data_IF_348353158521
#
_entry.id   IF_348353158521
#
_cell.length_a   1.000
_cell.length_b   1.000
_cell.length_c   1.000
_cell.angle_alpha   90.00
_cell.angle_beta   90.00
_cell.angle_gamma   90.00
#
_symmetry.space_group_name_H-M   'P 1'
#
loop_
_entity.id
_entity.type
_entity.pdbx_description
1 polymer ?
#
# COMPACT_ATOMS: atom_id res chain seq x y z
N UNK A 1 10.24 34.98 6.42
CA UNK A 1 9.53 33.24 6.65
C UNK A 1 10.20 32.18 5.81
N UNK A 2 10.69 31.21 6.61
CA UNK A 2 11.42 30.35 6.00
C UNK A 2 10.28 29.86 4.65
N UNK A 3 10.72 29.54 3.26
CA UNK A 3 9.61 28.69 2.35
C UNK A 3 8.96 27.53 2.73
N UNK A 4 7.86 27.25 2.82
CA UNK A 4 7.67 25.90 3.13
C UNK A 4 7.92 24.58 1.75
N UNK A 5 8.66 23.97 1.62
CA UNK A 5 9.35 22.63 1.09
C UNK A 5 9.17 21.36 1.73
N UNK A 6 7.97 20.70 0.62
CA UNK A 6 7.54 19.47 1.76
C UNK A 6 8.34 18.36 0.72
N UNK A 7 8.55 17.68 1.33
CA UNK A 7 8.63 15.75 0.97
C UNK A 7 7.48 15.19 1.16
N UNK A 8 6.61 14.54 -0.21
CA UNK A 8 5.79 13.92 -0.12
C UNK A 8 6.30 12.33 -0.29
N UNK A 9 6.16 11.66 0.86
CA UNK A 9 6.72 9.59 0.16
C UNK A 9 5.06 9.37 -0.07
N UNK A 10 5.79 8.96 -1.38
CA UNK A 10 4.11 8.57 -1.82
C UNK A 10 4.19 7.20 -2.51
N UNK A 11 3.11 6.67 -3.44
CA UNK A 11 2.39 5.60 -3.59
C UNK A 11 1.44 4.90 -3.35
N UNK A 12 0.19 6.02 -3.13
CA UNK A 12 -1.33 5.41 -2.64
C UNK A 12 -1.93 6.51 -4.03
N UNK A 13 -3.28 6.39 -4.35
CA UNK A 13 -4.23 7.57 -4.78
C UNK A 13 -4.21 8.66 -4.00
N UNK A 14 -4.54 8.41 -2.55
CA UNK A 14 -4.31 9.72 -1.82
C UNK A 14 -3.24 10.57 -1.98
N UNK A 15 -2.35 9.64 -2.19
CA UNK A 15 -0.52 10.49 -2.34
C UNK A 15 -0.76 11.45 -3.49
N UNK A 16 -1.12 10.79 -4.63
CA UNK A 16 -1.40 11.46 -6.08
C UNK A 16 -2.05 12.73 -5.84
N UNK A 17 -3.76 12.73 -5.35
CA UNK A 17 -4.76 13.95 -5.13
C UNK A 17 -4.05 14.54 -4.22
N UNK A 18 -3.23 14.42 -3.37
CA UNK A 18 -2.46 15.50 -2.40
C UNK A 18 -1.35 16.30 -3.76
N UNK A 19 -0.49 15.51 -4.17
CA UNK A 19 -0.09 16.02 -5.15
C UNK A 19 -0.33 17.34 -6.05
N UNK A 20 -1.84 17.13 -6.50
CA UNK A 20 -2.50 18.38 -7.40
C UNK A 20 -2.78 19.04 -6.78
N UNK A 21 -3.39 18.95 -5.14
CA UNK A 21 -3.66 19.87 -4.21
C UNK A 21 -2.24 20.63 -3.89
N UNK A 22 -1.17 20.33 -3.97
CA UNK A 22 -0.17 21.11 -3.31
C UNK A 22 0.53 22.14 -4.62
N UNK A 23 0.45 21.33 -5.89
CA UNK A 23 0.73 22.29 -6.90
C UNK A 23 -0.75 22.95 -7.35
N UNK A 24 -1.45 23.38 -7.08
CA UNK A 24 -2.56 23.88 -7.18
C UNK A 24 -2.59 25.56 -6.33
N UNK A 25 -2.10 24.86 -4.92
CA UNK A 25 -1.72 25.68 -3.94
C UNK A 25 -0.82 26.44 -4.16
N UNK A 26 0.30 26.15 -5.25
CA UNK A 26 1.44 26.49 -5.03
C UNK A 26 2.49 26.40 -4.19
N UNK A 27 2.44 25.40 -3.69
CA UNK A 27 3.00 24.86 -2.30
C UNK A 27 4.65 23.74 -2.70
N UNK A 28 5.89 24.82 -2.87
CA UNK A 28 6.83 23.59 -3.37
C UNK A 28 6.90 22.61 -3.12
N UNK A 29 6.83 21.17 -3.67
CA UNK A 29 6.80 20.30 -3.26
C UNK A 29 7.61 19.00 -4.18
N UNK A 30 7.96 17.89 -3.47
CA UNK A 30 8.75 16.80 -4.41
C UNK A 30 8.33 16.03 -3.91
N UNK A 31 7.41 15.09 -4.89
CA UNK A 31 7.13 13.89 -4.61
C UNK A 31 7.73 12.63 -4.86
N UNK A 32 8.06 11.61 -3.99
CA UNK A 32 8.67 10.65 -3.77
C UNK A 32 8.22 8.96 -3.84
N UNK A 33 8.77 8.47 -5.07
CA UNK A 33 8.17 6.78 -5.30
C UNK A 33 9.83 6.05 -4.69
N UNK A 34 9.11 4.74 -4.22
CA UNK A 34 10.24 4.24 -3.82
C UNK A 34 10.54 3.44 -5.27
N UNK A 35 10.12 3.61 -6.36
CA UNK A 35 10.68 2.76 -7.44
C UNK A 35 9.90 1.36 -7.55
N UNK A 36 9.04 1.01 -7.34
CA UNK A 36 8.65 -0.40 -6.91
C UNK A 36 7.71 -0.87 -7.97
N UNK A 37 7.56 -0.07 -8.81
CA UNK A 37 6.66 -0.18 -10.07
C UNK A 37 7.33 0.64 -11.40
N UNK A 38 6.94 -0.07 -12.40
CA UNK A 38 7.92 0.74 -13.87
C UNK A 38 6.66 1.49 -14.07
N UNK A 39 5.25 1.29 -14.55
CA UNK A 39 4.53 2.37 -14.46
C UNK A 39 4.13 2.69 -13.82
N UNK A 40 3.63 4.22 -13.37
CA UNK A 40 3.44 5.02 -12.73
C UNK A 40 2.38 6.34 -12.62
N UNK A 41 1.76 6.42 -12.12
CA UNK A 41 0.80 7.67 -12.24
C UNK A 41 1.70 9.11 -12.52
N UNK A 42 1.59 9.95 -13.35
CA UNK A 42 2.47 11.21 -13.30
C UNK A 42 1.69 12.15 -12.05
N UNK A 43 2.25 12.39 -11.15
CA UNK A 43 2.01 13.22 -10.06
C UNK A 43 2.31 15.10 -10.84
N UNK A 44 1.22 15.53 -9.78
CA UNK A 44 1.78 17.05 -10.53
C UNK A 44 2.67 18.28 -9.86
N UNK A 45 3.30 17.35 -9.00
CA UNK A 45 4.62 18.06 -8.93
C UNK A 45 5.91 17.64 -9.57
N UNK A 46 7.33 18.22 -9.53
CA UNK A 46 8.76 17.50 -9.40
C UNK A 46 8.55 16.53 -8.56
N UNK A 47 9.21 15.36 -9.21
CA UNK A 47 9.45 14.07 -8.53
C UNK A 47 10.86 12.99 -8.93
N UNK A 48 11.34 12.24 -8.00
CA UNK A 48 12.23 11.69 -7.52
C UNK A 48 11.93 10.31 -7.61
N UNK A 49 12.87 8.85 -7.94
CA UNK A 49 12.55 7.85 -8.12
C UNK A 49 13.99 6.76 -7.51
N UNK A 50 13.86 5.70 -6.18
CA UNK A 50 14.68 4.87 -5.75
C UNK A 50 14.60 5.21 -4.24
N UNK A 51 15.23 4.84 -3.69
CA UNK A 51 15.38 4.43 -2.45
C UNK A 51 15.96 5.88 -2.02
N UNK A 52 15.81 5.64 0.11
CA UNK A 52 17.37 7.13 0.41
C UNK A 52 18.80 6.40 1.04
N UNK A 53 18.34 5.30 1.33
CA UNK A 53 19.51 4.47 1.62
C UNK A 53 19.47 4.41 3.15
N UNK A 54 18.33 4.25 3.79
CA UNK A 54 18.23 3.95 5.35
C UNK A 54 17.57 5.50 5.95
N UNK A 55 17.51 5.29 7.50
CA UNK A 55 17.41 6.78 8.32
C UNK A 55 18.31 7.76 7.49
N UNK A 56 19.94 7.43 7.65
CA UNK A 56 21.35 8.24 7.53
C UNK A 56 20.83 9.04 5.98
N UNK A 57 20.46 8.32 4.71
CA UNK A 57 20.32 8.97 3.78
C UNK A 57 19.07 9.38 3.46
N UNK A 58 17.94 9.13 4.13
CA UNK A 58 16.95 9.71 4.19
C UNK A 58 17.32 11.45 4.80
N UNK A 59 17.77 11.91 5.88
CA UNK A 59 18.50 12.85 6.77
C UNK A 59 19.29 13.40 5.65
N UNK A 60 20.46 13.07 5.14
CA UNK A 60 20.62 14.00 3.76
C UNK A 60 20.02 14.43 2.76
N UNK A 61 19.13 13.77 2.46
CA UNK A 61 18.00 14.24 1.58
C UNK A 61 17.44 15.31 1.80
N UNK A 62 16.99 15.33 3.13
CA UNK A 62 16.02 15.99 3.64
C UNK A 62 16.75 17.45 4.08
N UNK A 63 17.84 17.58 4.69
CA UNK A 63 18.97 18.74 5.11
C UNK A 63 19.53 19.21 2.99
N UNK A 64 19.94 18.34 2.01
CA UNK A 64 20.11 19.07 0.94
C UNK A 64 19.33 19.48 0.49
N UNK A 65 18.25 19.03 0.35
CA UNK A 65 16.98 19.52 -0.40
C UNK A 65 15.88 20.44 0.37
N UNK A 66 16.81 21.73 1.59
CA UNK A 66 16.21 21.87 1.95
C UNK A 66 14.39 21.78 2.92
N UNK A 67 14.10 20.63 2.92
CA UNK A 67 12.99 20.09 3.28
C UNK A 67 12.54 20.44 4.66
N UNK A 68 11.05 20.91 4.31
CA UNK A 68 10.76 21.84 5.54
C UNK A 68 9.59 20.89 6.81
N UNK A 69 8.93 20.15 5.98
CA UNK A 69 8.19 19.42 6.22
C UNK A 69 8.20 18.35 5.40
N UNK A 70 7.79 16.62 5.74
CA UNK A 70 7.62 16.07 5.58
C UNK A 70 6.35 15.14 5.66
N UNK A 71 4.67 14.90 4.39
CA UNK A 71 3.91 14.04 4.07
C UNK A 71 3.73 13.06 3.93
N UNK A 72 4.05 11.45 4.74
CA UNK A 72 4.02 10.15 4.49
C UNK A 72 2.96 10.03 4.28
N UNK A 73 2.62 9.93 2.45
CA UNK A 73 1.27 9.10 2.32
C UNK A 73 1.66 7.71 1.39
N UNK A 74 2.45 7.14 2.00
CA UNK A 74 3.06 5.78 1.67
C UNK A 74 1.86 4.81 1.91
N UNK A 75 1.96 3.67 1.12
CA UNK A 75 0.98 2.53 1.34
C UNK A 75 1.28 1.94 2.90
N UNK A 76 0.00 1.77 3.85
CA UNK A 76 0.22 1.26 5.49
C UNK A 76 0.77 0.55 5.65
N UNK A 77 1.28 -0.75 4.56
CA UNK A 77 2.17 -2.07 4.45
C UNK A 77 3.43 -1.26 4.14
N UNK A 78 4.13 -0.16 3.63
CA UNK A 78 5.37 0.36 3.52
C UNK A 78 6.02 1.12 4.98
N UNK A 79 5.92 0.22 5.97
CA UNK A 79 6.08 0.31 7.33
C UNK A 79 8.09 0.59 7.40
N UNK A 80 8.36 0.25 6.57
CA UNK A 80 9.59 0.50 6.75
C UNK A 80 10.27 1.65 6.48
N UNK A 81 9.82 2.08 5.33
CA UNK A 81 9.53 3.27 5.06
C UNK A 81 9.37 5.06 6.43
N UNK A 82 8.06 4.46 6.31
CA UNK A 82 6.95 5.14 7.78
C UNK A 82 8.00 5.35 8.98
N UNK A 83 9.22 4.06 9.29
CA UNK A 83 9.79 4.04 10.50
C UNK A 83 10.99 4.94 10.36
N UNK A 84 11.69 4.94 8.85
CA UNK A 84 12.35 5.95 8.64
C UNK A 84 12.45 7.34 8.55
N UNK A 85 11.28 7.31 8.07
CA UNK A 85 10.71 9.35 8.09
C UNK A 85 10.62 9.42 9.52
N UNK A 86 9.51 8.48 10.00
CA UNK A 86 9.66 9.31 11.92
C UNK A 86 11.27 9.43 12.37
N UNK A 87 12.11 8.47 11.91
CA UNK A 87 13.06 8.47 13.04
C UNK A 87 13.82 9.77 12.45
N UNK A 88 14.00 9.44 10.62
CA UNK A 88 14.88 11.41 9.98
C UNK A 88 14.45 12.59 10.26
N UNK A 89 13.35 12.28 10.88
CA UNK A 89 12.29 13.99 10.62
C UNK A 89 12.22 14.38 12.49
N UNK A 90 12.21 13.18 13.06
CA UNK A 90 12.63 13.12 14.34
C UNK A 90 14.10 13.28 15.11
N UNK A 91 14.83 12.92 14.47
CA UNK A 91 16.42 13.46 14.66
C UNK A 91 17.32 14.80 13.35
N UNK A 92 16.04 15.65 12.39
CA UNK A 92 16.02 16.58 12.08
C UNK A 92 15.18 17.44 12.73
N UNK A 93 14.26 17.62 13.46
CA UNK A 93 12.93 18.54 13.90
C UNK A 93 12.54 18.77 12.89
N UNK A 94 12.37 17.90 12.09
CA UNK A 94 11.47 18.46 10.86
C UNK A 94 9.97 18.00 10.86
N UNK A 95 8.93 18.46 10.85
CA UNK A 95 7.49 17.92 11.09
C UNK A 95 7.07 17.01 10.34
N UNK A 96 6.93 16.07 10.49
CA UNK A 96 6.31 15.05 10.02
C UNK A 96 4.85 14.50 10.12
N UNK A 97 4.04 14.60 9.05
CA UNK A 97 2.61 14.23 9.19
C UNK A 97 2.78 12.37 8.13
N UNK A 98 1.89 11.72 8.73
CA UNK A 98 1.37 10.31 8.13
C UNK A 98 0.24 10.54 7.89
N UNK A 99 -0.34 10.50 6.05
CA UNK A 99 -1.43 10.35 6.06
C UNK A 99 -1.84 8.96 5.59
N UNK A 100 -2.68 8.70 6.82
CA UNK A 100 -3.36 7.07 6.46
C UNK A 100 -4.54 6.90 6.60
N UNK A 101 -5.47 6.44 5.31
CA UNK A 101 -6.99 6.52 5.36
C UNK A 101 -7.24 5.06 6.53
N UNK A 102 -8.25 5.00 7.49
CA UNK A 102 -8.93 4.19 7.74
C UNK A 102 -8.95 2.55 7.39
N UNK A 103 -8.65 1.42 8.32
CA UNK A 103 -8.65 0.17 8.09
C UNK A 103 -10.03 -0.36 8.05
N UNK A 104 -10.02 -0.98 6.75
CA UNK A 104 -11.37 -1.56 6.75
C UNK A 104 -12.08 -1.97 7.80
N UNK A 105 -13.20 -1.89 8.38
CA UNK A 105 -13.83 -3.01 9.34
C UNK A 105 -14.69 -3.70 8.53
N UNK A 106 -14.99 -5.36 9.10
CA UNK A 106 -16.22 -6.30 8.87
C UNK A 106 -17.30 -5.45 9.07
N UNK A 107 -18.17 -5.81 7.60
CA UNK A 107 -19.47 -5.80 7.87
C UNK A 107 -20.53 -7.17 7.73
N UNK A 108 -21.68 -7.11 7.89
CA UNK A 108 -22.82 -8.20 7.87
C UNK A 108 -22.20 -8.91 6.32
N UNK A 109 -21.72 -9.93 7.28
CA UNK A 109 -21.63 -11.16 6.32
C UNK A 109 -20.54 -11.62 5.57
N UNK A 110 -19.54 -10.72 5.98
CA UNK A 110 -17.78 -10.71 6.29
C UNK A 110 -17.51 -11.61 6.53
N UNK A 111 -16.34 -12.98 6.04
CA UNK A 111 -15.49 -13.63 6.79
C UNK A 111 -14.48 -13.46 6.96
N UNK A 112 -13.92 -12.59 7.67
CA UNK A 112 -12.52 -12.25 7.74
C UNK A 112 -11.55 -13.45 9.05
N UNK A 113 -10.53 -13.40 8.66
CA UNK A 113 -9.87 -14.12 9.57
C UNK A 113 -8.70 -13.18 9.67
N UNK A 114 -8.41 -12.00 10.87
CA UNK A 114 -7.53 -11.62 11.26
C UNK A 114 -6.08 -12.04 11.43
N UNK A 115 -5.05 -12.22 11.08
CA UNK A 115 -3.51 -12.63 10.83
C UNK A 115 -2.86 -10.62 11.43
N UNK A 116 -1.15 -11.28 11.94
CA UNK A 116 -0.08 -9.92 12.24
C UNK A 116 0.22 -10.08 10.68
N UNK A 117 1.04 -11.18 9.97
CA UNK A 117 1.89 -10.59 9.08
C UNK A 117 1.49 -12.33 8.01
N UNK A 118 2.12 -12.09 7.36
CA UNK A 118 1.70 -12.52 5.60
C UNK A 118 2.05 -14.19 5.75
N UNK A 119 3.54 -14.44 6.73
CA UNK A 119 4.16 -15.80 7.09
C UNK A 119 2.65 -16.60 7.87
N UNK A 120 1.82 -16.39 8.92
CA UNK A 120 0.81 -16.76 9.54
C UNK A 120 -0.56 -16.64 8.12
N UNK A 121 -0.36 -15.51 7.52
CA UNK A 121 -1.45 -15.80 6.38
C UNK A 121 -1.41 -17.49 5.64
N UNK A 122 0.06 -17.66 5.27
CA UNK A 122 0.48 -18.57 4.42
C UNK A 122 -0.19 -20.01 5.56
N UNK A 123 0.29 -19.97 6.32
CA UNK A 123 -0.28 -21.19 7.43
C UNK A 123 -1.61 -21.27 8.01
N UNK A 124 -2.18 -20.45 7.64
CA UNK A 124 -3.74 -19.98 7.89
C UNK A 124 -4.30 -20.61 6.66
N UNK A 125 -3.64 -21.16 5.64
CA UNK A 125 -4.38 -21.46 4.18
C UNK A 125 -5.22 -22.95 4.54
N UNK A 126 -6.31 -23.18 4.38
CA UNK A 126 -6.84 -24.64 4.20
C UNK A 126 -6.50 -25.84 3.46
N UNK A 127 -6.23 -26.78 4.16
CA UNK A 127 -6.06 -27.97 3.30
C UNK A 127 -6.79 -28.56 2.79
N UNK A 128 -6.26 -29.06 1.01
CA UNK A 128 -7.36 -29.34 0.55
C UNK A 128 -8.02 -28.57 -1.04
N UNK A 129 -6.94 -28.02 -1.82
CA UNK A 129 -7.25 -26.95 -2.92
C UNK A 129 -8.59 -26.45 -3.31
N UNK A 130 -8.50 -25.28 -3.40
CA UNK A 130 -9.76 -24.56 -4.11
C UNK A 130 -9.70 -23.10 -4.71
N UNK A 131 -7.77 -22.88 -4.91
CA UNK A 131 -7.54 -21.73 -5.72
C UNK A 131 -7.69 -20.12 -4.89
N UNK A 132 -6.54 -19.97 -4.51
CA UNK A 132 -6.14 -18.74 -3.60
C UNK A 132 -5.89 -17.55 -3.78
N UNK A 133 -6.95 -16.15 -4.01
CA UNK A 133 -6.41 -14.94 -4.70
C UNK A 133 -5.56 -14.20 -3.67
N UNK A 134 -4.15 -13.99 -3.82
CA UNK A 134 -3.32 -13.81 -3.18
C UNK A 134 -3.36 -11.47 -3.55
N UNK A 135 -4.18 -11.21 -3.21
CA UNK A 135 -4.47 -9.89 -2.93
C UNK A 135 -3.13 -8.64 -2.52
N UNK A 136 -2.20 -9.36 -2.05
CA UNK A 136 -0.84 -8.68 -1.37
C UNK A 136 0.24 -8.16 -2.62
N UNK A 137 0.36 -8.35 -4.03
CA UNK A 137 1.30 -7.72 -4.29
C UNK A 137 2.80 -8.63 -4.59
N UNK A 138 3.35 -8.29 -5.48
CA UNK A 138 4.85 -8.90 -5.57
C UNK A 138 5.52 -9.36 -4.18
N UNK A 139 5.35 -8.53 -3.63
CA UNK A 139 6.63 -8.28 -2.61
C UNK A 139 7.14 -9.14 -1.71
N UNK A 140 5.59 -9.90 -1.69
CA UNK A 140 5.04 -10.34 -0.07
C UNK A 140 4.83 -12.12 -0.70
N UNK A 141 4.86 -12.18 -2.25
CA UNK A 141 4.71 -13.58 -2.61
C UNK A 141 5.88 -15.02 -1.68
N UNK A 142 7.00 -14.37 -1.82
CA UNK A 142 7.79 -15.55 -0.86
C UNK A 142 7.18 -16.37 0.08
N UNK A 143 6.46 -15.33 1.26
CA UNK A 143 5.65 -16.22 1.78
C UNK A 143 4.90 -17.85 1.79
N UNK A 144 4.55 -17.72 0.43
CA UNK A 144 3.39 -18.54 0.03
C UNK A 144 4.33 -19.90 -0.37
N UNK A 145 5.71 -19.65 -0.97
CA UNK A 145 6.35 -20.71 -1.47
C UNK A 145 6.08 -22.13 -1.18
N UNK A 146 5.72 -22.78 -0.04
CA UNK A 146 6.22 -23.81 0.66
C UNK A 146 4.68 -24.39 0.55
N UNK A 147 3.48 -23.40 -0.03
CA UNK A 147 2.30 -23.66 0.25
C UNK A 147 1.63 -24.18 -1.52
N UNK A 148 2.59 -23.78 -2.60
CA UNK A 148 2.88 -23.98 -3.87
C UNK A 148 2.16 -25.26 -3.94
N UNK A 149 2.53 -26.40 -3.21
CA UNK A 149 2.41 -27.98 -3.86
C UNK A 149 1.00 -27.86 -3.06
N UNK A 150 0.23 -27.51 -2.51
CA UNK A 150 -0.94 -27.44 -1.87
C UNK A 150 -2.00 -26.69 -2.61
N UNK A 151 -2.20 -25.49 -3.05
CA UNK A 151 -2.65 -24.13 -3.61
C UNK A 151 -1.92 -23.56 -5.33
N UNK A 152 -3.29 -23.29 -5.85
CA UNK A 152 -3.20 -23.18 -6.95
C UNK A 152 -3.11 -20.98 -6.51
N UNK A 153 -2.38 -20.33 -6.78
CA UNK A 153 -2.65 -18.64 -6.48
C UNK A 153 -2.67 -17.36 -7.89
N UNK A 154 -4.37 -17.27 -7.36
CA UNK A 154 -4.23 -16.07 -8.33
C UNK A 154 -3.41 -14.98 -7.72
N UNK A 155 -2.53 -14.02 -8.67
CA UNK A 155 -1.55 -13.33 -8.08
C UNK A 155 -2.14 -11.73 -8.95
N UNK A 156 -2.56 -10.97 -8.67
CA UNK A 156 -2.52 -9.55 -8.81
C UNK A 156 -1.49 -8.15 -8.61
N UNK A 157 -0.88 -8.12 -9.81
CA UNK A 157 -0.04 -7.13 -10.13
C UNK A 157 0.41 -5.95 -11.29
N UNK A 158 0.96 -5.00 -10.40
CA UNK A 158 1.02 -4.03 -11.70
C UNK A 158 1.82 -3.59 -12.76
N UNK A 159 3.03 -4.59 -12.83
CA UNK A 159 3.86 -4.78 -13.70
C UNK A 159 4.26 -5.96 -13.86
N UNK A 160 4.78 -6.42 -15.03
CA UNK A 160 5.17 -7.93 -15.31
C UNK A 160 6.32 -7.96 -14.32
N UNK A 161 6.55 -8.86 -13.29
CA UNK A 161 7.73 -9.68 -12.59
C UNK A 161 7.40 -11.35 -12.97
N UNK A 162 9.19 -11.39 -12.67
CA UNK A 162 9.52 -12.83 -12.39
C UNK A 162 9.23 -12.73 -11.21
N UNK A 163 7.75 -13.85 -11.24
CA UNK A 163 7.35 -14.81 -9.77
C UNK A 163 8.37 -15.38 -9.29
N UNK A 164 8.91 -15.46 -8.04
CA UNK A 164 9.94 -16.54 -7.57
C UNK A 164 9.14 -17.61 -6.85
N UNK A 165 7.22 -17.94 -7.49
CA UNK A 165 6.70 -18.99 -6.88
C UNK A 165 6.61 -19.79 -8.45
N UNK A 166 6.31 -21.47 -8.78
CA UNK A 166 6.07 -22.19 -9.88
C UNK A 166 4.96 -21.57 -10.51
N UNK A 167 5.03 -21.74 -11.81
CA UNK A 167 4.46 -21.16 -12.67
C UNK A 167 3.06 -22.00 -12.96
N UNK A 168 3.76 -22.84 -12.66
CA UNK A 168 2.47 -24.57 -13.03
C UNK A 168 1.26 -24.22 -11.12
N UNK A 169 1.64 -23.38 -10.35
CA UNK A 169 0.93 -23.50 -9.08
C UNK A 169 0.31 -22.04 -9.07
N UNK A 170 0.66 -20.89 -10.27
CA UNK A 170 0.08 -19.94 -10.61
C UNK A 170 -0.62 -19.04 -11.52
N UNK A 171 -1.62 -18.33 -11.54
CA UNK A 171 -1.75 -17.40 -12.53
C UNK A 171 -1.66 -16.22 -12.04
N UNK A 172 -1.17 -15.19 -13.15
CA UNK A 172 -0.54 -13.78 -13.12
C UNK A 172 -1.59 -13.08 -13.86
N UNK A 173 -1.84 -11.96 -13.35
CA UNK A 173 -2.83 -10.61 -13.40
C UNK A 173 -2.18 -9.35 -13.68
N UNK A 174 -2.01 -8.82 -14.71
CA UNK A 174 -1.36 -7.71 -14.71
C UNK A 174 -2.42 -6.85 -14.93
N UNK A 175 -2.62 -6.14 -13.51
CA UNK A 175 -3.99 -5.29 -13.32
C UNK A 175 -3.80 -3.76 -12.39
N UNK A 176 -3.89 -2.69 -12.49
CA UNK A 176 -3.94 -1.89 -11.76
C UNK A 176 -5.48 -1.24 -11.40
N UNK A 177 -5.59 -0.73 -9.95
CA UNK A 177 -6.80 -0.09 -9.89
C UNK A 177 -7.27 1.65 -10.04
N UNK A 178 -8.13 1.95 -9.78
CA UNK A 178 -9.26 1.21 -8.90
C UNK A 178 -9.86 0.30 -9.64
N UNK A 179 -10.72 -0.85 -8.73
CA UNK A 179 -11.46 -2.07 -9.39
C UNK A 179 -12.62 -2.02 -9.02
N UNK A 180 -13.45 -2.01 -10.36
CA UNK A 180 -14.76 -2.46 -9.70
C UNK A 180 -15.66 -3.40 -9.27
N UNK A 181 -16.52 -3.41 -8.32
CA UNK A 181 -16.99 -4.61 -7.89
C UNK A 181 -17.79 -5.73 -8.99
N UNK A 182 -18.27 -5.08 -10.27
CA UNK A 182 -18.39 -6.10 -11.62
C UNK A 182 -17.32 -6.86 -11.76
N UNK A 183 -16.16 -6.42 -12.10
CA UNK A 183 -14.79 -6.81 -12.85
C UNK A 183 -14.41 -8.03 -11.59
N UNK A 184 -15.07 -7.12 -10.25
CA UNK A 184 -14.12 -8.41 -9.34
C UNK A 184 -14.85 -9.65 -8.95
N UNK A 185 -16.48 -9.41 -9.21
CA UNK A 185 -17.36 -10.84 -9.38
C UNK A 185 -16.73 -11.57 -10.26
N UNK A 186 -16.69 -11.49 -11.39
CA UNK A 186 -16.34 -11.85 -12.52
C UNK A 186 -15.23 -12.84 -12.41
N UNK A 187 -14.00 -12.04 -12.02
CA UNK A 187 -12.81 -12.43 -11.87
C UNK A 187 -12.55 -13.07 -10.66
N UNK A 188 -13.29 -13.03 -9.30
CA UNK A 188 -13.46 -14.64 -8.53
C UNK A 188 -14.10 -15.59 -8.82
N UNK A 189 -14.90 -16.08 -9.62
CA UNK A 189 -16.08 -16.63 -9.96
C UNK A 189 -14.96 -17.14 -11.24
N UNK A 190 -14.53 -16.23 -12.18
CA UNK A 190 -13.70 -16.95 -13.12
C UNK A 190 -12.59 -17.99 -12.80
N UNK A 191 -11.48 -17.90 -11.76
CA UNK A 191 -10.57 -18.25 -11.41
C UNK A 191 -11.09 -19.51 -10.06
N UNK A 192 -12.42 -19.42 -9.85
CA UNK A 192 -13.51 -20.50 -8.87
C UNK A 192 -12.35 -20.18 -7.64
N UNK A 193 -12.02 -18.77 -7.07
CA UNK A 193 -11.67 -18.45 -5.83
C UNK A 193 -12.55 -18.83 -4.53
N UNK A 194 -11.85 -19.64 -4.01
CA UNK A 194 -12.61 -20.05 -2.43
C UNK A 194 -11.47 -19.82 -1.08
N UNK A 195 -10.83 -19.10 -1.21
CA UNK A 195 -10.08 -17.85 -0.44
C UNK A 195 -8.98 -16.67 -1.12
N UNK A 196 -9.42 -15.96 0.25
CA UNK A 196 -8.71 -14.57 -0.89
C UNK A 196 -7.30 -14.37 0.67
N UNK A 197 -6.43 -13.94 0.23
CA UNK A 197 -5.56 -13.20 1.58
C UNK A 197 -5.27 -11.81 1.03
N UNK A 198 -5.36 -10.81 2.08
CA UNK A 198 -5.80 -9.01 1.61
C UNK A 198 -5.12 -8.82 2.75
N UNK A 199 -4.01 -7.36 2.66
CA UNK A 199 -3.77 -6.56 3.51
C UNK A 199 -4.54 -5.46 3.82
N UNK A 200 -4.90 -5.46 4.97
CA UNK A 200 -6.13 -4.11 5.44
C UNK A 200 -5.61 -2.64 5.35
N UNK A 201 -5.35 -2.85 3.68
CA UNK A 201 -5.10 -1.19 3.35
C UNK A 201 -5.78 -0.39 3.34
N UNK A 202 -7.21 -0.34 3.83
CA UNK A 202 -8.17 1.01 4.04
C UNK A 202 -8.38 1.38 2.27
N UNK A 203 -9.30 2.53 2.36
CA UNK A 203 -9.50 2.89 1.33
C UNK A 203 -10.34 2.53 0.38
N UNK A 204 -10.56 3.05 -0.99
CA UNK A 204 -11.89 2.65 -2.11
C UNK A 204 -10.99 1.86 -2.89
N UNK A 205 -10.13 2.50 -3.36
CA UNK A 205 -8.91 1.90 -4.40
C UNK A 205 -8.92 0.75 -4.90
N UNK A 206 -9.21 -0.50 -3.79
CA UNK A 206 -9.13 -1.95 -3.93
C UNK A 206 -10.13 -2.62 -2.88
N UNK A 207 -11.47 -1.50 -2.63
CA UNK A 207 -12.61 -2.66 -1.36
C UNK A 207 -13.33 -3.02 -2.45
N UNK A 208 -13.45 -2.89 -3.84
CA UNK A 208 -13.84 -3.71 -4.36
C UNK A 208 -13.98 -5.24 -4.34
N UNK A 209 -12.34 -5.68 -3.99
CA UNK A 209 -12.28 -7.24 -3.86
C UNK A 209 -13.10 -7.66 -2.83
N UNK A 210 -13.43 -7.23 -1.39
CA UNK A 210 -13.72 -7.18 -0.27
C UNK A 210 -15.08 -7.77 -0.53
N UNK A 211 -15.56 -6.83 -1.42
CA UNK A 211 -16.88 -6.49 -1.05
C UNK A 211 -17.62 -7.53 -2.42
N UNK A 212 -16.86 -8.11 -3.53
CA UNK A 212 -17.15 -9.58 -4.16
C UNK A 212 -16.89 -10.90 -3.37
N UNK A 213 -15.89 -10.77 -2.39
CA UNK A 213 -15.76 -11.84 -1.54
C UNK A 213 -16.72 -12.26 -0.75
N UNK A 214 -17.60 -10.94 -0.31
CA UNK A 214 -18.17 -10.94 0.87
C UNK A 214 -20.06 -11.42 0.33
N UNK A 215 -20.20 -11.26 -1.26
CA UNK A 215 -21.19 -11.54 -1.88
C UNK A 215 -21.13 -12.79 -2.30
N UNK A 216 -19.97 -13.40 -2.57
CA UNK A 216 -19.66 -14.98 -2.90
C UNK A 216 -19.43 -15.55 -1.65
N UNK A 217 -19.53 -15.25 -0.39
CA UNK A 217 -19.12 -15.73 1.10
C UNK A 217 -17.72 -16.39 0.72
N UNK A 218 -16.61 -15.96 -0.01
CA UNK A 218 -15.33 -15.83 0.19
C UNK A 218 -14.72 -15.88 1.33
N UNK A 219 -14.59 -16.02 2.38
CA UNK A 219 -13.37 -16.52 3.07
C UNK A 219 -12.31 -15.28 2.84
N UNK A 220 -11.97 -14.25 4.00
CA UNK A 220 -10.26 -13.39 3.34
C UNK A 220 -9.70 -13.93 4.98
N UNK A 221 -8.56 -14.11 4.73
CA UNK A 221 -7.57 -13.81 5.42
C UNK A 221 -6.93 -12.40 5.48
N UNK A 222 -7.17 -11.67 6.57
CA UNK A 222 -6.86 -10.17 6.40
C UNK A 222 -5.83 -10.08 7.37
N UNK A 223 -4.80 -9.79 6.65
CA UNK A 223 -3.31 -9.20 7.24
C UNK A 223 -3.47 -7.69 8.17
N UNK A 224 -3.47 -8.24 9.08
CA UNK A 224 -3.49 -6.76 9.72
C UNK A 224 -1.84 -5.66 9.52
N UNK A 225 -2.25 -4.16 9.75
CA UNK A 225 -1.29 -3.36 9.84
C UNK A 225 -0.43 -3.53 10.64
N UNK A 226 1.07 -3.38 10.18
CA UNK A 226 2.09 -3.10 10.56
C UNK A 226 2.09 -2.23 11.71
N UNK A 227 2.16 -2.79 13.44
CA UNK A 227 2.86 -1.29 14.25
C UNK A 227 3.80 -0.26 13.67
N UNK A 228 3.78 0.87 13.90
CA UNK A 228 4.23 1.79 14.05
C UNK A 228 4.75 2.65 15.13
N UNK A 229 5.78 3.57 15.20
CA UNK A 229 5.61 4.62 16.13
C UNK A 229 4.43 5.34 16.26
N UNK A 230 4.30 6.05 17.21
CA UNK A 230 3.12 7.08 17.69
C UNK A 230 3.80 8.16 16.52
N UNK A 231 2.76 8.81 16.05
CA UNK A 231 3.26 10.10 14.91
C UNK A 231 1.75 10.91 14.80
N UNK A 232 2.07 12.06 14.18
CA UNK A 232 0.99 13.05 13.86
C UNK A 232 0.05 11.86 12.97
N UNK A 233 -0.99 11.86 12.61
CA UNK A 233 -1.79 11.79 11.41
C UNK A 233 -3.28 12.49 10.95
N UNK A 234 -3.65 12.18 9.43
CA UNK A 234 -4.75 12.29 9.23
C UNK A 234 -4.66 11.27 7.98
N UNK A 235 -6.05 11.18 8.03
CA UNK A 235 -7.16 10.24 6.52
C UNK A 235 -7.01 10.37 5.81
N UNK A 236 -7.71 12.52 5.42
CA UNK A 236 -7.62 13.22 3.81
C UNK A 236 -6.41 13.91 3.64
N UNK A 237 -6.37 14.06 2.15
CA UNK A 237 -5.38 15.19 1.73
C UNK A 237 -5.93 16.71 2.00
N UNK A 238 -7.28 16.43 2.16
CA UNK A 238 -7.39 17.94 2.56
C UNK A 238 -7.02 18.48 4.25
N UNK A 239 -6.95 17.36 5.05
CA UNK A 239 -6.23 17.61 6.44
C UNK A 239 -5.38 18.01 6.22
N UNK A 240 -4.11 17.04 5.31
CA UNK A 240 -2.95 17.23 5.29
C UNK A 240 -2.80 19.04 4.94
N UNK A 241 -3.66 19.49 3.84
CA UNK A 241 -3.21 20.83 3.37
C UNK A 241 -3.80 21.53 4.42
N UNK A 242 -4.46 21.37 5.51
CA UNK A 242 -4.88 22.03 6.96
C UNK A 242 -3.78 21.97 7.61
N UNK A 243 -2.95 20.45 7.51
CA UNK A 243 -1.84 20.69 8.66
C UNK A 243 -0.47 21.62 8.46
N UNK A 244 -0.29 21.83 6.79
CA UNK A 244 0.70 22.59 6.32
C UNK A 244 -0.01 24.35 6.54
N UNK A 245 -0.74 24.73 6.89
CA UNK A 245 -1.40 26.24 7.43
C UNK A 245 -1.15 26.38 8.62
N UNK A 246 -0.55 25.77 9.70
CA UNK A 246 -0.25 25.78 10.97
C UNK A 246 1.07 26.40 11.31
#
# INVERSE_FOLDING_TARGET
>A
MAMTQVLLLGGTFDAYLLSTRLHEAGIQAIYSYAGATQTRRQPALPSRVGGFGGVEGLMHYLREQQISHVIDATHPFAAQMSRNAIAACKALGIPLLSMERPAWQAQAGDQWTHVPDMATAAAALPPGLKNVFLAIGRKQLPAFSDQTARHHFLLRVIDPVDVALPASSCTLLIARGPFQLQDELALLQQHAIACMVSKNAGGTDTYAKLEAARQLQIPVIMVDRPRLPARVQCETPQQAMEWLKR
#
